data_IF_058649828278
#
_entry.id   IF_058649828278
#
_cell.length_a   1.000
_cell.length_b   1.000
_cell.length_c   1.000
_cell.angle_alpha   90.00
_cell.angle_beta   90.00
_cell.angle_gamma   90.00
#
_symmetry.space_group_name_H-M   'P 1'
#
loop_
_entity.id
_entity.type
_entity.pdbx_description
1 polymer ?
#
# COMPACT_ATOMS: atom_id res chain seq x y z
N UNK A 1 17.24 24.56 -130.39
CA UNK A 1 18.03 23.69 -129.99
C UNK A 1 18.45 23.34 -128.79
N UNK A 2 18.55 22.26 -128.27
CA UNK A 2 19.68 22.25 -127.04
C UNK A 2 19.83 22.68 -126.06
N UNK A 3 19.20 22.07 -124.57
CA UNK A 3 20.12 21.63 -123.68
C UNK A 3 20.07 22.27 -121.98
N UNK A 4 19.89 21.35 -121.61
CA UNK A 4 20.68 21.00 -119.81
C UNK A 4 20.37 22.17 -118.96
N UNK A 5 19.68 22.39 -118.05
CA UNK A 5 20.41 22.42 -116.54
C UNK A 5 20.77 23.32 -115.43
N UNK A 6 20.06 23.56 -114.61
CA UNK A 6 20.95 23.73 -113.48
C UNK A 6 19.36 23.72 -112.09
N UNK A 7 19.60 22.64 -111.17
CA UNK A 7 19.19 22.78 -110.03
C UNK A 7 19.56 23.63 -109.59
N UNK A 8 18.97 24.73 -108.90
CA UNK A 8 19.25 25.28 -107.28
C UNK A 8 18.94 25.05 -106.04
N UNK A 9 19.46 24.16 -105.69
CA UNK A 9 18.54 23.93 -104.09
C UNK A 9 19.44 25.05 -103.25
N UNK A 10 18.52 26.03 -102.74
CA UNK A 10 18.50 27.11 -101.88
C UNK A 10 17.65 26.43 -100.62
N UNK A 11 17.80 25.92 -100.07
CA UNK A 11 18.08 25.74 -98.58
C UNK A 11 17.67 26.91 -97.78
N UNK A 12 16.36 27.15 -98.13
CA UNK A 12 15.74 28.43 -96.86
C UNK A 12 15.97 27.79 -95.53
N UNK A 13 16.92 27.85 -94.81
CA UNK A 13 16.91 27.84 -93.40
C UNK A 13 15.40 28.66 -92.71
N UNK A 14 14.06 27.45 -92.16
CA UNK A 14 13.50 27.96 -91.42
C UNK A 14 14.03 27.93 -90.26
N UNK A 15 14.01 29.77 -89.49
CA UNK A 15 14.14 29.76 -88.39
C UNK A 15 13.67 29.27 -87.36
N UNK A 16 14.48 28.71 -86.83
CA UNK A 16 14.33 27.42 -85.87
C UNK A 16 13.54 28.04 -84.46
N UNK A 17 12.33 28.12 -84.43
CA UNK A 17 11.71 28.59 -83.39
C UNK A 17 11.28 27.01 -82.51
N UNK A 18 11.38 26.34 -83.44
CA UNK A 18 11.39 24.77 -82.64
C UNK A 18 12.24 24.64 -81.15
N UNK A 19 13.82 25.06 -81.01
CA UNK A 19 14.71 25.03 -79.99
C UNK A 19 13.88 25.95 -78.61
N UNK A 20 13.39 27.14 -79.65
CA UNK A 20 12.95 28.19 -78.40
C UNK A 20 11.72 27.96 -77.70
N UNK A 21 10.52 27.33 -78.31
CA UNK A 21 9.65 26.80 -78.09
C UNK A 21 9.56 25.51 -76.99
N UNK A 22 10.73 24.62 -76.99
CA UNK A 22 11.24 23.35 -76.50
C UNK A 22 11.71 23.99 -75.24
N UNK A 23 12.30 24.97 -75.38
CA UNK A 23 13.38 25.82 -73.74
C UNK A 23 12.02 26.33 -72.95
N UNK A 24 11.12 27.33 -73.69
CA UNK A 24 9.92 27.57 -73.16
C UNK A 24 9.08 26.72 -72.64
N UNK A 25 8.68 25.06 -73.13
CA UNK A 25 8.24 24.44 -72.72
C UNK A 25 8.56 23.31 -71.66
N UNK A 26 9.92 23.11 -71.67
CA UNK A 26 11.06 22.87 -70.14
C UNK A 26 10.86 24.08 -68.87
N UNK A 27 11.25 25.13 -69.40
CA UNK A 27 10.95 26.47 -68.16
C UNK A 27 9.48 25.82 -67.25
N UNK A 28 8.59 25.51 -68.45
CA UNK A 28 7.32 25.72 -68.13
C UNK A 28 6.90 23.97 -67.12
N UNK A 29 7.35 23.05 -67.34
CA UNK A 29 7.34 22.17 -66.40
C UNK A 29 7.94 22.08 -65.66
N UNK A 30 9.58 22.65 -65.48
CA UNK A 30 9.78 23.06 -63.80
C UNK A 30 9.45 23.95 -63.28
N UNK A 31 8.46 24.91 -63.32
CA UNK A 31 7.99 25.83 -62.74
C UNK A 31 6.84 25.01 -61.95
N UNK A 32 6.21 23.94 -63.05
CA UNK A 32 4.99 23.40 -62.34
C UNK A 32 5.69 22.52 -61.84
N UNK A 33 6.90 21.90 -61.59
CA UNK A 33 7.54 20.79 -60.76
C UNK A 33 8.10 21.45 -59.36
N UNK A 34 8.26 23.18 -59.37
CA UNK A 34 8.82 23.78 -58.72
C UNK A 34 7.17 24.13 -57.82
N UNK A 35 6.09 24.46 -58.29
CA UNK A 35 4.90 24.84 -57.51
C UNK A 35 4.70 23.86 -57.05
N UNK A 36 4.29 22.52 -57.53
CA UNK A 36 3.84 21.26 -56.49
C UNK A 36 4.27 20.92 -55.82
N UNK A 37 5.69 21.16 -55.36
CA UNK A 37 6.71 20.25 -54.83
C UNK A 37 6.45 21.66 -53.42
N UNK A 38 6.06 22.15 -53.35
CA UNK A 38 5.58 24.01 -52.73
C UNK A 38 5.36 23.28 -50.90
N UNK A 39 4.36 22.74 -51.68
CA UNK A 39 3.44 21.49 -50.60
C UNK A 39 4.07 20.56 -49.04
N UNK A 40 4.09 21.26 -48.05
CA UNK A 40 4.32 20.61 -46.82
C UNK A 40 3.35 20.78 -46.07
N UNK A 41 2.83 19.23 -45.63
CA UNK A 41 1.53 19.05 -45.00
C UNK A 41 2.55 18.35 -43.47
N UNK A 42 1.95 19.06 -42.64
CA UNK A 42 2.51 18.35 -40.95
C UNK A 42 1.12 17.99 -40.45
N UNK A 43 1.35 16.35 -40.17
CA UNK A 43 0.56 15.79 -39.19
C UNK A 43 0.00 16.48 -38.21
N UNK A 44 -1.43 15.71 -37.76
CA UNK A 44 -2.19 15.86 -36.34
C UNK A 44 -1.14 15.62 -35.61
N UNK A 45 -1.21 16.52 -34.65
CA UNK A 45 -0.41 16.06 -33.13
C UNK A 45 0.77 16.66 -33.17
N UNK A 46 1.59 17.06 -34.25
CA UNK A 46 2.95 17.19 -34.55
C UNK A 46 3.14 18.69 -35.11
N UNK A 47 4.81 19.09 -35.18
CA UNK A 47 4.83 20.88 -34.96
C UNK A 47 6.31 20.52 -36.07
N UNK A 48 6.16 21.10 -37.27
CA UNK A 48 7.02 21.17 -38.44
C UNK A 48 7.91 22.10 -37.86
N UNK A 49 9.15 21.89 -38.03
CA UNK A 49 10.17 22.95 -37.71
C UNK A 49 11.11 23.32 -38.82
N UNK A 50 11.04 24.13 -39.36
CA UNK A 50 11.31 24.59 -40.17
C UNK A 50 12.94 25.06 -40.49
N UNK A 51 13.68 24.20 -40.97
CA UNK A 51 15.05 24.55 -41.54
C UNK A 51 15.73 25.11 -42.56
N UNK A 52 16.02 26.74 -42.64
CA UNK A 52 16.12 27.40 -43.97
C UNK A 52 17.71 27.33 -43.99
N UNK A 53 18.30 26.03 -45.25
CA UNK A 53 20.04 26.39 -45.51
C UNK A 53 20.87 26.38 -44.32
N UNK A 54 20.26 25.33 -42.91
CA UNK A 54 20.55 25.15 -41.88
C UNK A 54 20.52 25.77 -41.23
N UNK A 55 19.64 26.69 -41.03
CA UNK A 55 19.23 28.10 -39.97
C UNK A 55 18.13 27.17 -39.35
N UNK A 56 17.48 26.80 -37.96
CA UNK A 56 16.41 26.75 -37.80
C UNK A 56 15.87 27.82 -37.64
N UNK A 57 14.32 28.17 -38.35
CA UNK A 57 13.38 29.53 -38.07
C UNK A 57 12.72 29.12 -36.80
N UNK A 58 12.57 30.22 -36.13
CA UNK A 58 11.97 30.49 -34.20
C UNK A 58 10.33 30.29 -34.76
N UNK A 59 9.87 30.65 -36.28
CA UNK A 59 8.75 30.19 -36.71
C UNK A 59 8.22 28.72 -36.89
N UNK A 60 7.64 28.09 -35.97
CA UNK A 60 6.74 26.64 -36.76
C UNK A 60 6.02 26.64 -37.35
N UNK A 61 6.03 25.60 -38.28
CA UNK A 61 4.50 25.57 -39.01
C UNK A 61 3.70 24.30 -38.05
N UNK A 62 2.72 24.99 -37.44
CA UNK A 62 1.02 24.16 -36.72
C UNK A 62 0.87 22.81 -37.71
N UNK A 63 0.05 22.05 -37.10
CA UNK A 63 -0.36 21.40 -37.99
C UNK A 63 -1.76 21.58 -39.01
N UNK A 64 -1.89 21.27 -40.17
CA UNK A 64 -2.27 21.34 -41.17
C UNK A 64 -1.02 21.56 -42.58
N UNK A 65 -1.92 22.15 -43.78
CA UNK A 65 -0.86 22.56 -44.87
C UNK A 65 -0.30 23.89 -44.74
N UNK A 66 1.04 23.99 -44.90
CA UNK A 66 2.01 24.90 -45.40
C UNK A 66 2.81 24.75 -46.67
N UNK A 67 2.65 25.94 -46.69
CA UNK A 67 3.79 26.46 -48.33
C UNK A 67 5.26 26.55 -47.27
N UNK A 68 5.87 26.30 -48.32
CA UNK A 68 7.63 25.81 -48.21
C UNK A 68 8.44 26.23 -49.28
N UNK A 69 9.63 27.12 -49.20
CA UNK A 69 10.01 26.97 -50.83
C UNK A 69 10.98 26.13 -50.46
N UNK A 70 10.61 24.95 -51.74
CA UNK A 70 11.70 24.09 -52.08
C UNK A 70 12.89 24.29 -52.28
N UNK A 71 13.89 23.27 -52.18
CA UNK A 71 14.75 23.57 -52.25
C UNK A 71 15.97 24.31 -51.57
N UNK A 72 15.38 25.11 -50.23
CA UNK A 72 15.75 26.00 -49.15
C UNK A 72 15.36 26.29 -48.28
N UNK A 73 14.34 25.12 -48.15
CA UNK A 73 13.21 25.15 -46.56
C UNK A 73 13.30 23.92 -46.73
N UNK A 74 13.79 22.89 -45.20
CA UNK A 74 13.42 21.29 -45.16
C UNK A 74 12.12 21.80 -43.62
N UNK A 75 11.32 20.72 -43.94
CA UNK A 75 10.38 20.89 -42.79
C UNK A 75 10.78 19.51 -42.06
N UNK A 76 11.08 19.72 -40.70
CA UNK A 76 11.47 18.49 -40.10
C UNK A 76 10.06 18.06 -39.26
N UNK A 77 9.50 17.43 -39.12
CA UNK A 77 8.26 17.28 -38.29
C UNK A 77 8.74 16.41 -36.65
N UNK A 78 8.52 17.22 -35.76
CA UNK A 78 8.47 17.29 -34.34
C UNK A 78 7.24 16.10 -33.53
N UNK A 79 7.14 15.19 -33.02
CA UNK A 79 5.93 14.95 -32.61
C UNK A 79 5.71 15.46 -30.94
N UNK A 80 4.57 16.03 -31.29
CA UNK A 80 3.97 16.78 -30.04
C UNK A 80 2.96 15.89 -29.25
N UNK A 81 2.84 14.24 -29.75
CA UNK A 81 2.15 13.71 -29.19
C UNK A 81 2.71 13.13 -27.87
N UNK A 82 1.73 12.32 -26.93
CA UNK A 82 2.21 11.68 -25.79
C UNK A 82 3.12 10.46 -26.04
N UNK A 83 4.43 10.41 -25.85
CA UNK A 83 5.82 9.35 -25.89
C UNK A 83 6.18 9.03 -24.74
N UNK A 84 6.15 7.51 -24.71
CA UNK A 84 6.77 7.09 -24.07
C UNK A 84 8.49 6.59 -23.82
N UNK A 85 9.18 7.19 -22.73
CA UNK A 85 10.48 6.53 -22.60
C UNK A 85 10.64 5.42 -21.62
N UNK A 86 11.31 4.39 -21.94
CA UNK A 86 11.77 3.51 -20.95
C UNK A 86 12.99 3.43 -20.56
N UNK A 87 13.56 3.15 -19.72
CA UNK A 87 14.71 3.56 -19.06
C UNK A 87 15.54 2.53 -18.46
N UNK A 88 16.54 2.02 -17.67
CA UNK A 88 16.91 1.40 -16.55
C UNK A 88 17.80 2.59 -16.13
N UNK A 89 17.19 2.89 -14.46
CA UNK A 89 18.38 3.71 -13.65
C UNK A 89 18.76 2.80 -12.39
N UNK A 90 20.25 3.51 -12.37
CA UNK A 90 20.92 2.75 -11.21
C UNK A 90 20.74 3.76 -10.01
N UNK A 91 20.37 3.48 -9.04
CA UNK A 91 21.00 4.45 -7.56
C UNK A 91 21.35 4.00 -6.45
N UNK A 92 21.61 4.72 -5.58
CA UNK A 92 21.77 4.51 -3.85
C UNK A 92 21.47 5.03 -2.77
N UNK A 93 20.42 4.06 -1.97
CA UNK A 93 19.48 4.62 -1.09
C UNK A 93 20.28 5.14 0.06
N UNK A 94 20.00 5.58 0.99
CA UNK A 94 19.95 6.44 1.93
C UNK A 94 21.08 5.26 3.20
N UNK A 95 20.51 4.07 3.09
CA UNK A 95 21.65 3.32 3.66
C UNK A 95 22.62 2.35 2.98
N UNK A 96 22.86 2.87 2.19
CA UNK A 96 23.73 2.83 0.58
C UNK A 96 23.47 1.31 0.12
N UNK A 97 22.46 0.88 -0.22
CA UNK A 97 21.73 0.01 -1.14
C UNK A 97 21.94 0.03 -2.62
N UNK A 98 22.65 -0.66 -3.37
CA UNK A 98 22.22 -0.57 -4.60
C UNK A 98 20.74 -0.61 -5.10
N UNK A 99 20.22 0.23 -6.00
CA UNK A 99 18.65 -0.13 -6.12
C UNK A 99 18.75 0.10 -7.56
N UNK A 100 18.34 -0.65 -8.50
CA UNK A 100 18.35 -1.06 -9.47
C UNK A 100 16.41 -0.51 -10.02
N UNK A 101 16.47 0.39 -11.13
CA UNK A 101 15.15 0.24 -11.35
C UNK A 101 14.98 0.66 -12.80
N UNK A 102 13.48 -0.52 -13.28
CA UNK A 102 13.54 0.53 -14.71
C UNK A 102 11.87 1.78 -14.03
N UNK A 103 12.21 2.53 -15.21
CA UNK A 103 11.67 3.65 -15.25
C UNK A 103 10.79 3.32 -16.47
N UNK A 104 9.81 4.02 -16.04
CA UNK A 104 8.79 4.61 -17.50
C UNK A 104 8.10 6.09 -17.52
N UNK A 105 8.30 6.75 -18.09
CA UNK A 105 7.87 8.46 -18.11
C UNK A 105 7.29 8.41 -19.59
N UNK A 106 6.10 8.81 -19.54
CA UNK A 106 5.28 9.69 -20.27
C UNK A 106 5.20 11.11 -20.67
N UNK A 107 5.90 11.35 -21.89
CA UNK A 107 6.40 12.79 -21.61
C UNK A 107 5.29 13.31 -23.31
N UNK A 108 5.70 14.79 -23.40
CA UNK A 108 5.22 15.19 -24.36
C UNK A 108 6.00 16.83 -25.05
N UNK A 109 6.52 17.16 -25.79
CA UNK A 109 6.98 18.12 -26.63
C UNK A 109 5.75 19.33 -26.46
N UNK A 110 6.91 20.20 -25.63
CA UNK A 110 5.45 21.56 -26.15
C UNK A 110 5.48 22.22 -27.56
N UNK A 111 4.61 22.76 -27.96
CA UNK A 111 4.52 22.80 -29.75
C UNK A 111 5.31 24.24 -30.00
N UNK A 112 4.89 24.67 -28.66
CA UNK A 112 6.17 26.13 -28.85
C UNK A 112 7.61 26.18 -28.46
N UNK A 113 8.26 25.34 -27.84
CA UNK A 113 9.41 24.59 -27.79
C UNK A 113 9.91 23.74 -28.22
N UNK A 114 9.25 23.34 -29.63
CA UNK A 114 9.68 22.52 -30.58
C UNK A 114 10.76 22.74 -31.16
N UNK A 115 10.38 23.87 -31.70
CA UNK A 115 12.10 24.20 -32.27
C UNK A 115 12.89 24.88 -31.86
N UNK A 116 12.91 25.14 -30.40
CA UNK A 116 13.92 25.29 -29.48
C UNK A 116 15.03 24.20 -29.14
N UNK A 117 14.18 22.97 -29.21
CA UNK A 117 14.75 21.58 -28.55
C UNK A 117 15.53 21.06 -30.38
N UNK A 118 14.28 21.04 -31.39
CA UNK A 118 15.35 20.85 -32.66
C UNK A 118 16.77 21.77 -32.40
N UNK A 119 16.53 23.09 -32.49
CA UNK A 119 17.62 23.34 -32.97
C UNK A 119 19.19 23.56 -31.84
N UNK A 120 18.73 23.30 -30.49
CA UNK A 120 19.64 22.83 -29.29
C UNK A 120 20.46 21.78 -29.06
N UNK A 121 19.32 20.73 -29.72
CA UNK A 121 19.63 19.07 -29.25
C UNK A 121 19.46 18.03 -30.50
N UNK A 122 18.57 18.78 -31.29
CA UNK A 122 18.23 17.98 -32.18
C UNK A 122 17.24 17.08 -32.40
N UNK A 123 17.48 15.63 -33.18
CA UNK A 123 16.11 14.18 -33.04
C UNK A 123 16.48 13.73 -31.93
N UNK A 124 17.74 13.31 -30.95
CA UNK A 124 18.18 12.32 -30.23
C UNK A 124 17.71 13.38 -28.77
N UNK A 125 16.88 14.66 -28.33
CA UNK A 125 16.26 14.83 -27.26
C UNK A 125 15.61 13.90 -26.11
N UNK A 126 15.43 12.77 -25.95
CA UNK A 126 15.28 11.69 -25.36
C UNK A 126 16.52 10.97 -24.25
N UNK A 127 17.86 11.31 -25.37
CA UNK A 127 18.94 10.25 -24.58
C UNK A 127 19.72 11.64 -24.38
N UNK A 128 19.60 12.83 -24.97
CA UNK A 128 20.59 13.70 -24.27
C UNK A 128 19.76 15.03 -22.98
N UNK A 129 18.86 14.97 -23.23
CA UNK A 129 17.83 15.39 -22.34
C UNK A 129 17.34 14.45 -20.88
N UNK A 130 16.32 13.32 -21.38
CA UNK A 130 15.14 12.92 -20.52
C UNK A 130 16.45 11.87 -19.89
N UNK A 131 16.97 11.09 -20.47
CA UNK A 131 18.10 10.06 -19.75
C UNK A 131 18.38 10.46 -18.56
N UNK A 132 19.71 11.19 -18.97
CA UNK A 132 20.42 12.45 -17.48
C UNK A 132 19.53 12.74 -16.14
N UNK A 133 18.45 13.30 -16.93
CA UNK A 133 17.20 14.27 -15.66
C UNK A 133 16.75 13.21 -14.92
N UNK A 134 16.19 11.85 -15.88
CA UNK A 134 15.36 10.81 -15.06
C UNK A 134 16.88 10.23 -14.33
N UNK A 135 17.67 9.78 -14.67
CA UNK A 135 19.26 9.26 -13.79
C UNK A 135 19.34 10.31 -12.64
N UNK A 136 19.33 11.62 -13.03
CA UNK A 136 19.99 11.97 -11.94
C UNK A 136 18.73 12.80 -10.72
N UNK A 137 17.43 12.53 -11.27
CA UNK A 137 16.30 12.86 -10.20
C UNK A 137 16.05 11.51 -9.33
N UNK A 138 16.31 10.55 -10.08
CA UNK A 138 16.47 9.06 -9.11
C UNK A 138 17.15 8.87 -8.67
N UNK A 139 18.52 9.49 -8.84
CA UNK A 139 19.67 9.43 -7.80
C UNK A 139 19.62 10.23 -6.66
N UNK A 140 19.06 11.82 -6.87
CA UNK A 140 18.63 12.48 -5.37
C UNK A 140 17.56 12.33 -4.92
N UNK A 141 16.67 11.94 -5.41
CA UNK A 141 15.74 11.24 -4.85
C UNK A 141 15.61 10.02 -3.91
N UNK A 142 16.34 8.95 -4.36
CA UNK A 142 16.71 7.89 -3.72
C UNK A 142 17.41 7.95 -2.50
N UNK A 143 18.72 8.70 -2.70
CA UNK A 143 19.43 9.39 -1.41
C UNK A 143 19.28 9.65 -0.37
N UNK A 144 17.53 10.06 -0.33
CA UNK A 144 16.84 10.76 1.02
C UNK A 144 15.93 9.45 1.64
N UNK A 145 16.04 8.32 0.84
CA UNK A 145 15.04 7.40 1.18
C UNK A 145 15.78 6.05 1.75
N UNK A 146 15.14 5.21 2.81
CA UNK A 146 16.25 4.00 2.38
C UNK A 146 15.52 3.32 1.61
N UNK A 147 16.22 1.82 1.22
CA UNK A 147 15.71 0.71 0.53
C UNK A 147 14.63 0.21 0.64
N UNK A 148 13.88 0.17 2.06
CA UNK A 148 12.55 -0.50 2.42
C UNK A 148 11.73 0.51 2.34
N UNK A 149 11.88 2.00 2.26
CA UNK A 149 10.93 2.91 2.17
C UNK A 149 10.71 3.03 0.75
N UNK A 150 11.60 3.15 0.00
CA UNK A 150 11.53 2.92 -1.79
C UNK A 150 10.40 2.00 -2.18
N UNK A 151 10.68 0.71 -1.12
CA UNK A 151 9.53 -0.32 -1.69
C UNK A 151 8.04 0.00 -1.40
N UNK A 152 8.08 -0.08 0.28
CA UNK A 152 6.72 0.53 0.70
C UNK A 152 5.81 2.15 0.49
N UNK A 153 6.48 2.98 0.02
CA UNK A 153 6.41 4.52 -0.24
C UNK A 153 6.55 5.04 -1.37
N UNK A 154 6.48 3.82 -2.58
CA UNK A 154 6.65 3.84 -3.77
C UNK A 154 5.89 5.28 -4.55
N UNK A 155 4.50 5.34 -4.17
CA UNK A 155 3.66 6.10 -4.80
C UNK A 155 4.40 7.73 -4.40
N UNK A 156 4.97 7.87 -3.29
CA UNK A 156 5.18 9.17 -2.47
C UNK A 156 6.64 9.35 -3.07
N UNK A 157 7.67 8.08 -3.11
CA UNK A 157 8.68 8.67 -4.16
C UNK A 157 8.61 9.12 -5.19
N UNK A 158 7.86 8.11 -6.42
CA UNK A 158 7.67 8.31 -7.60
C UNK A 158 6.86 9.47 -8.02
N UNK A 159 5.99 9.95 -6.89
CA UNK A 159 5.41 11.69 -7.05
C UNK A 159 6.73 12.85 -7.04
N UNK A 160 7.57 12.38 -5.90
CA UNK A 160 8.58 13.48 -5.66
C UNK A 160 10.19 13.47 -6.85
N UNK A 161 10.06 12.12 -7.29
CA UNK A 161 10.75 12.11 -8.48
C UNK A 161 10.16 12.73 -10.02
N UNK A 162 8.90 12.56 -9.99
CA UNK A 162 8.13 13.84 -11.05
C UNK A 162 8.30 15.07 -10.84
N UNK A 163 7.99 15.39 -9.57
CA UNK A 163 8.50 17.12 -9.57
C UNK A 163 9.74 17.41 -9.63
N UNK A 164 10.97 16.49 -9.49
CA UNK A 164 12.18 17.08 -9.54
C UNK A 164 12.57 16.77 -11.06
N UNK A 165 12.02 16.13 -11.85
CA UNK A 165 12.00 15.66 -13.56
C UNK A 165 11.41 16.80 -14.15
N UNK A 166 10.32 17.14 -13.84
CA UNK A 166 9.57 18.31 -14.02
C UNK A 166 10.21 19.71 -14.13
N UNK A 167 10.48 20.21 -13.23
CA UNK A 167 11.38 20.86 -12.89
C UNK A 167 12.80 21.23 -14.16
N UNK A 168 13.40 20.08 -14.11
CA UNK A 168 14.58 20.20 -14.80
C UNK A 168 14.24 20.09 -16.17
N UNK A 169 13.07 19.23 -16.64
CA UNK A 169 12.76 19.11 -18.09
C UNK A 169 11.79 20.31 -19.12
N UNK A 170 11.21 20.75 -18.11
CA UNK A 170 10.59 22.10 -18.41
C UNK A 170 10.86 23.35 -19.02
N UNK A 171 12.64 23.44 -18.70
CA UNK A 171 13.18 24.79 -19.12
C UNK A 171 13.87 24.40 -20.74
N UNK A 172 13.78 22.97 -20.85
CA UNK A 172 13.60 22.96 -22.55
C UNK A 172 12.25 22.21 -22.90
N UNK A 173 11.21 22.76 -22.12
CA UNK A 173 9.97 22.92 -23.13
C UNK A 173 9.53 21.09 -23.33
N UNK A 174 9.79 20.17 -22.58
CA UNK A 174 9.56 19.04 -22.37
C UNK A 174 8.11 19.17 -21.30
N UNK A 175 7.02 18.63 -21.54
CA UNK A 175 6.23 18.32 -20.47
C UNK A 175 5.97 16.93 -19.93
N UNK A 176 6.23 16.66 -18.16
CA UNK A 176 6.06 15.03 -18.11
C UNK A 176 4.59 14.83 -17.77
N UNK A 177 3.44 13.93 -18.43
CA UNK A 177 2.31 13.71 -17.64
C UNK A 177 2.27 12.74 -16.96
N UNK A 178 3.30 11.73 -16.87
CA UNK A 178 3.08 10.46 -16.25
C UNK A 178 4.75 9.78 -15.62
N UNK A 179 4.75 9.44 -14.43
CA UNK A 179 6.73 9.20 -13.97
C UNK A 179 5.43 7.87 -13.33
N UNK A 180 6.52 6.91 -14.20
CA UNK A 180 5.70 5.49 -13.32
C UNK A 180 7.31 4.76 -12.96
N UNK A 181 7.26 4.54 -11.97
CA UNK A 181 8.59 3.41 -11.73
C UNK A 181 7.87 1.60 -12.19
N UNK A 182 8.54 0.86 -12.94
CA UNK A 182 8.10 -0.54 -13.44
C UNK A 182 8.76 -0.97 -11.87
N UNK A 183 10.00 -1.56 -11.67
CA UNK A 183 10.24 -2.25 -10.44
C UNK A 183 11.21 -1.69 -9.77
N UNK A 184 11.83 -2.17 -8.40
CA UNK A 184 12.91 -1.69 -7.93
C UNK A 184 13.37 -3.36 -7.91
N UNK A 185 14.57 -3.38 -8.26
CA UNK A 185 15.48 -4.51 -7.76
C UNK A 185 16.44 -4.41 -6.56
N UNK A 186 17.36 -5.17 -5.56
CA UNK A 186 17.87 -4.99 -4.95
C UNK A 186 19.00 -6.10 -5.31
N UNK A 187 20.15 -6.13 -4.55
CA UNK A 187 20.88 -7.43 -4.01
C UNK A 187 19.98 -8.24 -3.67
N UNK A 188 20.79 -10.09 -4.25
CA UNK A 188 19.66 -10.65 -4.15
C UNK A 188 20.27 -11.18 -2.98
N UNK A 189 20.94 -10.49 -1.91
CA UNK A 189 21.50 -11.08 -0.46
C UNK A 189 20.69 -10.07 0.61
N UNK A 190 20.61 -8.52 -0.39
CA UNK A 190 19.51 -7.84 0.40
C UNK A 190 18.12 -8.47 0.63
N UNK A 191 17.18 -8.54 -0.88
CA UNK A 191 16.37 -9.29 -0.74
C UNK A 191 15.99 -10.55 0.30
N UNK A 192 17.00 -11.38 0.21
CA UNK A 192 17.15 -12.48 0.97
C UNK A 192 16.81 -12.20 2.93
N UNK A 193 17.83 -10.96 2.98
CA UNK A 193 18.29 -10.32 4.43
C UNK A 193 16.33 -9.68 4.95
N UNK A 194 16.11 -8.98 3.79
CA UNK A 194 14.53 -8.79 4.09
C UNK A 194 13.63 -9.42 4.49
N UNK A 195 13.25 -10.41 3.64
CA UNK A 195 12.52 -11.55 3.77
C UNK A 195 13.05 -12.19 4.85
N UNK A 196 14.42 -12.90 5.40
CA UNK A 196 14.67 -12.99 6.87
C UNK A 196 14.04 -12.08 8.12
N UNK A 197 14.00 -11.08 8.07
CA UNK A 197 13.99 -10.49 8.51
C UNK A 197 12.16 -9.97 9.04
N UNK A 198 11.48 -10.18 8.05
CA UNK A 198 10.27 -10.09 7.78
C UNK A 198 9.88 -11.86 8.52
N UNK A 199 10.45 -12.20 8.37
CA UNK A 199 10.10 -14.08 8.72
C UNK A 199 10.12 -13.91 10.31
N UNK A 200 11.22 -13.44 10.62
CA UNK A 200 12.11 -13.12 11.77
C UNK A 200 10.61 -12.07 12.85
N UNK A 201 10.20 -10.93 12.32
CA UNK A 201 9.39 -9.93 12.73
C UNK A 201 7.94 -10.47 13.11
N UNK A 202 7.49 -11.40 11.91
CA UNK A 202 6.23 -12.32 12.05
C UNK A 202 6.47 -13.26 13.06
N UNK A 203 7.22 -14.25 13.12
CA UNK A 203 7.52 -15.20 14.39
C UNK A 203 7.45 -14.08 15.89
N UNK A 204 8.16 -13.19 15.84
CA UNK A 204 7.93 -12.29 17.13
C UNK A 204 6.85 -11.86 17.37
N UNK A 205 5.86 -11.58 16.35
CA UNK A 205 4.44 -11.11 16.81
C UNK A 205 3.62 -12.09 17.24
N UNK A 206 3.73 -13.48 16.01
CA UNK A 206 3.05 -14.43 16.67
C UNK A 206 3.13 -14.67 18.11
N UNK A 207 4.87 -15.19 18.48
CA UNK A 207 5.51 -15.25 19.80
C UNK A 207 4.26 -14.70 20.79
N UNK A 208 4.19 -13.24 21.03
CA UNK A 208 3.87 -12.51 21.52
C UNK A 208 2.61 -12.03 21.38
N UNK A 209 1.61 -12.84 20.95
CA UNK A 209 0.58 -12.89 20.61
C UNK A 209 0.07 -14.35 21.48
N UNK A 210 0.64 -15.22 21.24
CA UNK A 210 0.50 -16.59 22.03
C UNK A 210 0.99 -15.93 23.26
N UNK A 211 1.83 -15.44 23.43
CA UNK A 211 2.30 -15.09 25.04
C UNK A 211 1.30 -14.52 25.82
N UNK A 212 0.45 -13.59 25.28
CA UNK A 212 -0.67 -12.24 25.81
C UNK A 212 -2.15 -13.44 25.48
N UNK A 213 -2.45 -13.92 25.01
CA UNK A 213 -3.15 -15.26 24.89
C UNK A 213 -2.90 -15.87 26.32
N UNK A 214 -1.92 -17.10 26.20
CA UNK A 214 -1.69 -17.48 27.42
C UNK A 214 -1.76 -16.64 28.94
N UNK A 215 -1.65 -15.80 28.63
CA UNK A 215 -1.68 -14.63 29.95
C UNK A 215 -2.97 -14.53 30.27
N UNK A 216 -3.92 -14.55 29.08
CA UNK A 216 -5.33 -13.58 28.96
C UNK A 216 -6.03 -14.98 29.99
N UNK A 217 -5.35 -16.04 29.51
CA UNK A 217 -6.30 -17.44 29.38
C UNK A 217 -5.64 -18.12 30.86
N UNK A 218 -4.65 -17.72 31.88
CA UNK A 218 -4.10 -17.84 32.94
C UNK A 218 -4.61 -16.69 34.39
N UNK A 219 -4.88 -15.92 33.72
CA UNK A 219 -5.63 -14.67 34.83
C UNK A 219 -7.33 -15.14 34.20
N UNK A 220 -7.65 -15.41 33.15
CA UNK A 220 -9.40 -15.65 33.35
C UNK A 220 -9.09 -17.41 34.18
N UNK A 221 -8.67 -17.88 34.17
CA UNK A 221 -8.49 -19.21 35.03
C UNK A 221 -8.44 -18.99 36.17
N UNK A 222 -7.37 -18.11 36.72
CA UNK A 222 -7.82 -17.87 38.45
C UNK A 222 -8.98 -17.40 38.73
N UNK A 223 -9.43 -16.11 37.73
CA UNK A 223 -10.38 -15.67 38.28
C UNK A 223 -11.56 -16.81 37.86
N UNK A 224 -11.88 -17.52 37.40
CA UNK A 224 -13.04 -18.63 37.39
C UNK A 224 -12.54 -19.58 38.99
N UNK A 225 -11.35 -19.62 39.28
CA UNK A 225 -11.14 -20.57 40.27
C UNK A 225 -11.47 -19.14 41.62
N UNK A 226 -11.25 -18.39 41.85
CA UNK A 226 -11.43 -17.25 42.59
C UNK A 226 -13.12 -17.44 42.62
N UNK A 227 -13.96 -16.98 41.46
CA UNK A 227 -15.78 -17.24 41.68
C UNK A 227 -15.88 -18.15 42.29
N UNK A 228 -15.43 -19.67 41.97
CA UNK A 228 -15.66 -20.90 41.75
C UNK A 228 -15.54 -21.05 43.96
N UNK A 229 -14.12 -20.71 44.39
CA UNK A 229 -14.54 -20.78 45.85
C UNK A 229 -15.35 -19.46 46.61
N UNK A 230 -15.31 -18.21 45.55
CA UNK A 230 -16.38 -17.74 46.32
C UNK A 230 -17.96 -18.20 46.35
N UNK A 231 -17.93 -18.76 45.34
CA UNK A 231 -19.63 -19.32 45.05
C UNK A 231 -19.56 -20.62 46.02
N UNK A 232 -18.21 -21.30 46.40
CA UNK A 232 -18.89 -22.60 47.42
C UNK A 232 -18.85 -21.54 48.66
N UNK A 233 -17.79 -21.12 48.76
CA UNK A 233 -17.95 -19.83 50.30
C UNK A 233 -19.64 -19.48 50.57
N UNK A 234 -19.77 -18.89 49.52
CA UNK A 234 -21.82 -18.44 49.74
C UNK A 234 -22.54 -19.70 50.06
N UNK A 235 -22.60 -20.60 49.06
CA UNK A 235 -23.35 -21.53 49.31
C UNK A 235 -22.84 -22.60 50.64
N UNK A 236 -21.64 -23.00 51.04
CA UNK A 236 -21.77 -23.59 52.96
C UNK A 236 -22.46 -22.32 53.50
N UNK A 237 -22.06 -21.25 53.58
CA UNK A 237 -22.68 -20.18 54.31
C UNK A 237 -24.06 -20.13 54.30
N UNK A 238 -24.26 -20.06 52.72
CA UNK A 238 -26.22 -20.18 52.69
C UNK A 238 -26.95 -21.28 53.65
N UNK A 239 -26.05 -22.44 53.57
CA UNK A 239 -26.23 -24.10 54.14
C UNK A 239 -26.40 -23.48 55.51
N UNK A 240 -25.59 -23.23 55.97
CA UNK A 240 -25.06 -23.51 57.20
C UNK A 240 -25.92 -22.31 58.15
N UNK A 241 -26.51 -21.33 57.43
CA UNK A 241 -27.42 -19.91 57.73
C UNK A 241 -29.34 -21.64 57.43
N UNK A 242 -29.18 -21.65 56.13
CA UNK A 242 -30.92 -22.45 56.83
C UNK A 242 -30.62 -23.99 57.61
N UNK A 243 -29.50 -24.04 57.60
CA UNK A 243 -29.36 -25.28 58.94
C UNK A 243 -29.45 -24.47 60.26
N UNK A 244 -28.93 -23.43 60.74
CA UNK A 244 -28.99 -22.56 61.78
C UNK A 244 -30.61 -22.27 61.96
N UNK A 245 -31.61 -22.02 60.74
CA UNK A 245 -32.63 -21.38 60.88
C UNK A 245 -33.56 -22.41 61.43
N UNK A 246 -33.14 -23.76 60.57
CA UNK A 246 -34.04 -25.04 60.89
C UNK A 246 -33.81 -25.17 62.02
N UNK A 247 -32.94 -25.37 62.80
CA UNK A 247 -32.29 -26.06 64.25
C UNK A 247 -33.18 -24.70 64.78
N UNK A 248 -33.24 -23.66 64.88
CA UNK A 248 -33.97 -22.63 65.74
C UNK A 248 -35.66 -23.13 65.63
N UNK A 249 -36.33 -22.93 64.41
CA UNK A 249 -37.54 -23.32 64.37
C UNK A 249 -38.06 -24.87 64.99
N UNK A 250 -36.89 -25.92 64.80
CA UNK A 250 -37.06 -26.64 65.52
C UNK A 250 -37.29 -26.98 67.05
N UNK A 251 -35.99 -26.09 67.71
CA UNK A 251 -35.64 -25.60 68.71
C UNK A 251 -37.36 -25.10 69.61
N UNK A 252 -38.39 -24.32 68.60
CA UNK A 252 -39.19 -23.51 69.12
C UNK A 252 -40.35 -24.12 69.42
N UNK A 253 -40.16 -25.63 67.60
CA UNK A 253 -41.29 -26.93 68.10
C UNK A 253 -40.91 -27.71 69.19
N UNK A 254 -40.10 -28.04 69.75
CA UNK A 254 -39.90 -28.91 70.74
C UNK A 254 -40.68 -28.21 71.60
N UNK A 255 -41.45 -29.03 72.55
CA UNK A 255 -42.03 -29.20 73.19
C UNK A 255 -41.83 -30.40 74.11
N UNK A 256 -41.59 -29.77 75.28
CA UNK A 256 -41.06 -30.78 76.14
C UNK A 256 -41.93 -32.48 76.42
N UNK A 257 -43.14 -32.44 76.13
CA UNK A 257 -43.92 -33.48 75.96
C UNK A 257 -43.77 -34.17 74.86
N UNK A 258 -43.47 -33.41 73.84
CA UNK A 258 -43.60 -34.23 72.17
C UNK A 258 -42.05 -34.73 72.55
N UNK A 259 -41.08 -34.44 72.90
CA UNK A 259 -39.75 -35.06 73.34
C UNK A 259 -39.26 -36.08 74.02
N UNK A 260 -40.29 -36.24 74.68
CA UNK A 260 -40.54 -37.72 75.91
C UNK A 260 -41.47 -38.57 74.90
N UNK A 261 -41.84 -38.34 73.70
CA UNK A 261 -42.89 -38.93 73.04
C UNK A 261 -41.78 -39.73 71.76
N UNK A 262 -41.05 -38.82 71.38
CA UNK A 262 -40.53 -39.61 70.53
C UNK A 262 -39.25 -40.13 71.06
N UNK A 263 -38.73 -40.24 71.76
CA UNK A 263 -37.87 -40.69 72.66
C UNK A 263 -38.20 -42.32 72.81
N UNK A 264 -39.35 -42.34 73.11
CA UNK A 264 -40.32 -43.92 73.57
C UNK A 264 -40.86 -44.34 72.38
N UNK A 265 -40.80 -43.46 70.99
CA UNK A 265 -40.92 -44.05 70.12
C UNK A 265 -39.60 -45.10 69.34
N UNK A 266 -38.56 -44.09 69.45
CA UNK A 266 -37.03 -44.84 68.94
C UNK A 266 -36.51 -45.93 69.75
N UNK A 267 -37.13 -45.77 71.29
CA UNK A 267 -36.37 -46.41 71.94
C UNK A 267 -36.85 -48.14 71.66
N UNK A 268 -35.35 -48.94 71.83
CA UNK A 268 -35.71 -50.23 71.03
C UNK A 268 -35.80 -51.07 72.36
N UNK A 269 -36.49 -50.90 73.61
CA UNK A 269 -36.77 -51.62 74.93
C UNK A 269 -35.64 -52.17 75.25
N UNK A 270 -34.22 -52.15 75.10
CA UNK A 270 -33.14 -52.64 75.90
C UNK A 270 -32.65 -51.42 76.57
N UNK A 271 -32.53 -51.63 77.50
CA UNK A 271 -31.27 -50.90 78.28
C UNK A 271 -30.14 -51.65 78.42
N UNK A 272 -29.21 -51.20 78.06
CA UNK A 272 -27.83 -51.58 78.57
C UNK A 272 -27.41 -51.91 79.87
N UNK A 273 -27.50 -53.56 79.75
CA UNK A 273 -27.16 -54.41 81.01
C UNK A 273 -25.28 -54.65 80.67
N UNK A 274 -24.21 -53.52 80.60
CA UNK A 274 -23.28 -53.48 81.42
C UNK A 274 -22.50 -52.56 82.86
N UNK A 275 -23.14 -53.38 83.99
CA UNK A 275 -22.16 -52.16 85.02
C UNK A 275 -21.27 -52.44 85.32
N UNK A 276 -20.67 -51.44 85.08
CA UNK A 276 -19.34 -50.88 85.54
C UNK A 276 -19.49 -50.09 86.62
N UNK A 277 -18.87 -50.16 87.59
CA UNK A 277 -18.78 -49.94 88.84
C UNK A 277 -18.81 -48.09 89.06
N UNK A 278 -19.67 -48.02 89.59
CA UNK A 278 -19.36 -46.13 90.07
C UNK A 278 -19.81 -45.29 89.14
N UNK A 279 -20.40 -45.11 88.55
CA UNK A 279 -21.57 -44.07 88.26
C UNK A 279 -22.73 -44.27 87.26
N UNK A 280 -24.25 -44.02 87.75
CA UNK A 280 -24.98 -44.12 85.97
C UNK A 280 -25.13 -42.83 85.33
N UNK A 281 -24.61 -43.25 84.14
CA UNK A 281 -24.34 -42.04 83.03
C UNK A 281 -25.78 -41.31 82.90
N UNK A 282 -27.44 -41.97 82.73
CA UNK A 282 -28.39 -41.09 82.63
C UNK A 282 -29.26 -41.16 84.46
N UNK A 283 -29.39 -40.45 84.95
CA UNK A 283 -30.42 -39.68 85.91
C UNK A 283 -31.49 -39.33 85.12
N UNK A 284 -32.53 -39.80 84.68
CA UNK A 284 -33.67 -39.40 84.57
C UNK A 284 -34.98 -39.05 85.77
N UNK A 285 -34.22 -37.92 85.72
CA UNK A 285 -35.03 -37.22 87.36
C UNK A 285 -36.40 -37.58 86.86
N UNK A 286 -36.86 -38.41 87.69
CA UNK A 286 -38.26 -38.37 88.02
C UNK A 286 -38.98 -38.97 89.19
N UNK A 287 -38.17 -38.29 90.32
CA UNK A 287 -38.11 -38.47 91.35
C UNK A 287 -39.32 -36.72 92.56
N UNK A 288 -39.77 -36.34 91.44
CA UNK A 288 -40.37 -35.21 91.87
C UNK A 288 -41.64 -35.78 91.67
N UNK A 289 -42.28 -36.79 92.25
CA UNK A 289 -43.36 -36.67 92.97
C UNK A 289 -43.80 -37.33 93.74
N UNK A 290 -43.65 -36.83 94.93
CA UNK A 290 -43.73 -37.08 96.15
C UNK A 290 -43.06 -36.52 97.45
N UNK A 291 -43.91 -34.93 97.74
CA UNK A 291 -43.43 -34.16 98.55
C UNK A 291 -43.28 -34.58 99.57
N UNK A 292 -42.35 -34.02 100.46
CA UNK A 292 -42.89 -32.84 101.41
C UNK A 292 -41.35 -32.62 102.53
N UNK A 293 -41.30 -31.00 102.80
CA UNK A 293 -41.23 -30.32 103.84
C UNK A 293 -39.87 -30.77 104.41
N UNK A 294 -39.04 -30.00 104.97
CA UNK A 294 -38.71 -29.48 106.13
C UNK A 294 -36.92 -29.11 105.94
N UNK A 295 -37.00 -27.80 106.60
CA UNK A 295 -35.83 -26.90 106.83
C UNK A 295 -34.70 -27.95 107.10
N UNK A 296 -33.23 -27.22 106.67
CA UNK A 296 -32.31 -26.43 107.69
C UNK A 296 -32.22 -25.68 107.42
N UNK A 297 -31.60 -24.70 107.19
CA UNK A 297 -30.34 -23.11 107.70
C UNK A 297 -29.25 -23.88 107.99
N UNK A 298 -28.21 -23.68 107.98
CA UNK A 298 -27.38 -22.10 107.79
C UNK A 298 -25.94 -22.29 107.44
N UNK A 299 -24.86 -21.74 107.51
CA UNK A 299 -23.97 -20.92 106.49
C UNK A 299 -22.26 -21.30 106.42
N UNK A 300 -21.40 -20.95 105.70
CA UNK A 300 -19.89 -19.84 105.63
C UNK A 300 -19.45 -20.00 104.11
N UNK A 301 -19.33 -18.55 104.03
CA UNK A 301 -17.98 -17.64 103.83
C UNK A 301 -16.90 -18.40 103.55
N UNK A 302 -15.89 -17.78 102.62
CA UNK A 302 -15.82 -16.72 101.94
C UNK A 302 -15.36 -17.06 100.44
#
# INVERSE_FOLDING_TARGET
>A
MENNGFVDIKNKKGKTKGPMIAIISIIAVLAVIVVLSAGAIVPAGCTGVVVTLGSVSDSTYSEGFHLKIPFVQQVEIVSNKIQVYETDASAVSKDLQTVNSKIAVNFRVRSDASASIYKNIGADYQQVILMPAVQESMKAISAKYNAEQLITNRNQVGQEIKEQLESKVSEYGIQIEKFNIVNFDFSAEFNSAIEQKQVAEQNLLKTKTEQEEQLVIADADAQKKIKAANAEAAAIKAKADAQADANKVISESLNDTLLKYQLLEKWDGTVPKVAGSANPLLTLGLDEISGNNTNTNTPKAE
#
